data_IF_860057384565
#
_entry.id   IF_860057384565
#
_cell.length_a   1.000
_cell.length_b   1.000
_cell.length_c   1.000
_cell.angle_alpha   90.00
_cell.angle_beta   90.00
_cell.angle_gamma   90.00
#
_symmetry.space_group_name_H-M   'P 1'
#
loop_
_entity.id
_entity.type
_entity.pdbx_description
1 polymer ?
#
# COMPACT_ATOMS: atom_id res chain seq x y z
N UNK A 1 -13.83 -4.10 -10.99
CA UNK A 1 -13.61 -3.60 -9.53
C UNK A 1 -12.33 -4.41 -9.54
N UNK A 2 -11.67 -3.77 -8.39
CA UNK A 2 -10.46 -4.38 -8.03
C UNK A 2 -10.31 -5.01 -6.30
N UNK A 3 -9.52 -5.50 -5.77
CA UNK A 3 -9.45 -6.05 -4.64
C UNK A 3 -8.77 -5.21 -3.95
N UNK A 4 -9.65 -4.60 -2.79
CA UNK A 4 -8.95 -3.84 -2.11
C UNK A 4 -7.58 -4.41 -1.03
N UNK A 5 -6.81 -3.26 -0.71
CA UNK A 5 -5.62 -3.81 0.11
C UNK A 5 -5.31 -2.98 1.06
N UNK A 6 -5.08 -3.65 2.37
CA UNK A 6 -4.34 -2.53 3.30
C UNK A 6 -2.42 -2.77 3.31
N UNK A 7 -1.91 -1.66 2.59
CA UNK A 7 -0.67 -1.93 2.66
C UNK A 7 0.25 -0.95 3.56
N UNK A 8 0.81 -1.77 4.52
CA UNK A 8 1.36 -1.41 5.89
C UNK A 8 3.06 -1.60 6.05
N UNK A 9 2.61 -0.03 5.83
CA UNK A 9 4.86 -0.02 6.36
C UNK A 9 5.15 0.46 7.85
N UNK A 10 6.10 0.14 8.23
CA UNK A 10 6.90 0.74 9.04
C UNK A 10 8.58 1.07 9.08
N UNK A 11 8.84 2.02 9.73
CA UNK A 11 10.42 2.24 9.16
C UNK A 11 11.20 1.53 9.73
N UNK A 12 12.26 1.23 9.09
CA UNK A 12 13.66 -0.24 10.01
C UNK A 12 14.48 0.56 11.18
N UNK A 13 14.70 -0.37 12.22
CA UNK A 13 15.38 0.73 13.26
C UNK A 13 16.68 0.80 12.26
N UNK A 14 17.47 1.89 13.14
CA UNK A 14 18.76 2.18 12.68
C UNK A 14 18.83 2.76 11.39
N UNK A 15 18.13 3.29 10.59
CA UNK A 15 17.76 3.87 9.14
C UNK A 15 18.42 5.46 9.53
N UNK A 16 19.44 5.45 8.52
CA UNK A 16 19.98 6.94 8.87
C UNK A 16 18.91 8.07 8.00
N UNK A 17 18.83 9.07 8.27
CA UNK A 17 18.28 9.68 8.26
C UNK A 17 18.17 10.49 6.76
N UNK A 18 19.92 10.35 6.04
CA UNK A 18 19.76 10.73 5.08
C UNK A 18 19.05 9.41 3.73
N UNK A 19 19.46 8.62 4.13
CA UNK A 19 18.74 7.27 3.19
C UNK A 19 17.31 7.26 3.44
N UNK A 20 16.38 8.09 4.29
CA UNK A 20 15.25 7.95 4.86
C UNK A 20 14.89 8.89 3.86
N UNK A 21 15.53 10.36 3.92
CA UNK A 21 15.31 11.30 2.69
C UNK A 21 15.18 11.37 1.56
N UNK A 22 16.40 10.46 1.09
CA UNK A 22 16.59 9.29 -0.31
C UNK A 22 15.38 8.78 -0.36
N UNK A 23 15.00 7.88 -0.14
CA UNK A 23 13.51 7.03 -0.23
C UNK A 23 12.39 7.56 -0.42
N UNK A 24 12.25 8.52 0.40
CA UNK A 24 10.72 9.58 0.30
C UNK A 24 11.25 10.49 -1.61
N UNK A 25 12.19 10.81 -1.57
CA UNK A 25 12.29 11.62 -2.45
C UNK A 25 12.49 10.57 -3.79
N UNK A 26 12.41 9.13 -3.84
CA UNK A 26 12.57 8.48 -4.91
C UNK A 26 11.08 8.26 -5.28
N UNK A 27 10.40 7.87 -3.67
CA UNK A 27 8.90 7.96 -3.80
C UNK A 27 8.30 9.01 -4.19
N UNK A 28 7.94 9.82 -3.94
CA UNK A 28 7.69 11.23 -4.87
C UNK A 28 8.10 11.59 -6.01
N UNK A 29 8.72 11.13 -6.53
CA UNK A 29 8.87 11.01 -7.98
C UNK A 29 8.35 10.16 -8.62
N UNK A 30 8.02 8.58 -7.98
CA UNK A 30 7.65 7.47 -8.61
C UNK A 30 6.29 8.01 -8.37
N UNK A 31 5.60 8.40 -7.61
CA UNK A 31 3.83 9.07 -7.38
C UNK A 31 3.46 9.57 -8.47
N UNK A 32 4.29 10.66 -8.38
CA UNK A 32 4.47 11.90 -9.68
C UNK A 32 4.12 11.57 -10.83
N UNK A 33 4.90 10.62 -11.58
CA UNK A 33 5.00 9.95 -12.69
C UNK A 33 3.75 8.90 -12.34
N UNK A 34 3.17 7.95 -11.63
CA UNK A 34 2.17 6.76 -11.53
C UNK A 34 0.86 7.05 -10.88
N UNK A 35 1.19 7.84 -9.97
CA UNK A 35 -0.36 7.73 -9.62
C UNK A 35 -0.16 6.93 -7.78
N UNK A 36 1.16 6.18 -8.00
CA UNK A 36 1.46 4.74 -6.99
C UNK A 36 2.82 5.21 -6.51
N UNK A 37 2.72 4.59 -5.01
CA UNK A 37 4.41 4.05 -4.85
C UNK A 37 4.92 3.24 -5.04
N UNK A 38 3.94 1.92 -5.86
CA UNK A 38 4.83 1.22 -6.74
C UNK A 38 5.04 1.30 -7.89
N UNK A 39 4.93 2.17 -8.85
CA UNK A 39 4.63 2.46 -10.29
C UNK A 39 4.76 2.30 -11.31
N UNK A 40 3.25 1.51 -10.87
CA UNK A 40 3.37 0.61 -12.59
C UNK A 40 2.06 1.94 -12.95
N UNK A 41 1.82 2.10 -13.71
CA UNK A 41 0.86 2.64 -14.34
C UNK A 41 -0.09 2.59 -14.79
N UNK A 42 -1.01 1.26 -14.51
CA UNK A 42 -1.96 0.54 -14.88
C UNK A 42 -2.21 -0.68 -13.47
N UNK A 43 -3.61 -0.68 -13.49
CA UNK A 43 -3.39 -2.15 -12.44
C UNK A 43 -3.68 -1.78 -10.95
N UNK A 44 -3.28 -0.97 -10.44
CA UNK A 44 -2.80 -0.73 -8.72
C UNK A 44 -3.25 0.73 -8.98
N UNK A 45 -4.59 1.34 -8.14
CA UNK A 45 -4.81 2.57 -7.52
C UNK A 45 -4.69 3.17 -6.04
N UNK A 46 -4.18 4.12 -6.29
CA UNK A 46 -4.19 4.42 -4.69
C UNK A 46 -5.30 5.02 -4.37
N UNK A 47 -5.51 4.86 -3.21
CA UNK A 47 -6.52 5.56 -2.60
C UNK A 47 -6.25 6.17 -1.35
N UNK A 48 -5.65 6.14 -0.57
CA UNK A 48 -5.22 7.16 0.40
C UNK A 48 -4.05 6.79 1.20
N UNK A 49 -3.35 7.66 1.90
CA UNK A 49 -1.79 7.59 2.63
C UNK A 49 -2.22 7.86 3.98
N UNK A 50 -2.10 7.30 5.12
CA UNK A 50 -2.19 8.03 6.09
C UNK A 50 -0.85 7.48 7.11
N UNK A 51 -0.32 8.71 7.81
CA UNK A 51 0.82 8.36 8.79
C UNK A 51 0.71 7.61 10.08
N UNK A 52 1.09 7.16 10.89
CA UNK A 52 1.65 6.69 11.89
C UNK A 52 3.01 7.13 12.95
N UNK A 53 2.60 7.10 13.99
CA UNK A 53 4.03 7.45 14.48
C UNK A 53 5.36 7.00 14.20
N UNK A 54 5.48 6.35 13.66
CA UNK A 54 6.65 5.02 12.80
C UNK A 54 6.39 4.18 11.59
N UNK A 55 5.42 5.02 10.74
CA UNK A 55 5.16 4.24 9.61
C UNK A 55 4.24 4.91 9.24
N UNK A 56 3.40 4.59 8.20
CA UNK A 56 1.72 4.81 7.69
C UNK A 56 1.04 3.26 7.16
N UNK A 57 0.20 4.11 6.72
CA UNK A 57 -1.29 2.84 6.34
C UNK A 57 -1.35 3.33 4.69
N UNK A 58 -1.72 2.41 3.70
CA UNK A 58 -1.90 2.94 2.41
C UNK A 58 -3.18 2.15 2.10
N UNK A 59 -3.83 2.56 1.30
CA UNK A 59 -4.70 1.92 0.68
C UNK A 59 -5.06 2.03 -0.59
N UNK A 60 -5.28 0.87 -1.55
CA UNK A 60 -4.96 0.46 -2.39
C UNK A 60 -5.80 -0.29 -3.12
N UNK A 61 -6.36 -0.11 -4.30
CA UNK A 61 -7.26 -1.31 -5.01
C UNK A 61 -6.03 -1.91 -6.17
N UNK A 62 -6.44 -3.55 -6.14
CA UNK A 62 -5.70 -4.35 -7.22
C UNK A 62 -6.62 -4.61 -8.32
N UNK A 63 -6.55 -4.01 -9.60
CA UNK A 63 -7.29 -4.59 -10.44
C UNK A 63 -6.73 -5.67 -11.38
N UNK A 64 -5.32 -5.60 -11.64
CA UNK A 64 -4.83 -6.46 -12.03
C UNK A 64 -3.49 -7.16 -11.04
N UNK A 65 -3.65 -8.76 -11.38
CA UNK A 65 -2.65 -9.23 -10.32
C UNK A 65 -1.33 -9.12 -10.71
N UNK A 66 -1.16 -9.21 -11.87
CA UNK A 66 -0.20 -9.13 -12.89
C UNK A 66 0.82 -7.88 -12.12
N UNK A 67 0.19 -6.73 -12.53
CA UNK A 67 0.60 -5.45 -11.81
C UNK A 67 0.84 -5.38 -10.43
N UNK A 68 0.17 -5.64 -9.43
CA UNK A 68 0.31 -5.89 -8.13
C UNK A 68 1.41 -6.66 -7.84
N UNK A 69 2.31 -7.49 -8.57
CA UNK A 69 3.44 -8.41 -8.46
C UNK A 69 4.58 -7.60 -8.75
N UNK A 70 4.20 -6.51 -10.11
CA UNK A 70 5.38 -6.00 -10.08
C UNK A 70 5.57 -4.27 -8.93
N UNK A 71 4.36 -4.33 -8.99
CA UNK A 71 3.99 -2.97 -7.58
C UNK A 71 5.28 -3.41 -6.28
N UNK A 72 5.00 -4.78 -5.68
CA UNK A 72 5.47 -5.22 -4.73
C UNK A 72 6.74 -5.13 -4.97
N UNK A 73 7.16 -5.86 -6.23
CA UNK A 73 8.36 -5.75 -6.48
C UNK A 73 9.60 -5.21 -6.14
N UNK A 74 8.70 -3.65 -7.25
CA UNK A 74 9.70 -2.10 -7.35
C UNK A 74 9.87 -1.66 -5.64
N UNK A 75 8.51 -1.89 -4.66
CA UNK A 75 8.23 -1.61 -3.74
C UNK A 75 9.37 -2.12 -2.69
N UNK A 76 9.53 -3.04 -2.46
CA UNK A 76 10.35 -3.94 -1.90
C UNK A 76 12.13 -3.25 -2.32
N UNK A 77 12.65 -2.95 -3.62
CA UNK A 77 13.61 -3.14 -4.19
C UNK A 77 14.10 -1.65 -4.18
N UNK A 78 13.16 -0.83 -4.08
CA UNK A 78 13.55 0.85 -3.82
C UNK A 78 13.37 1.26 -2.67
N UNK A 79 12.25 0.58 -1.51
CA UNK A 79 12.37 0.94 -0.74
C UNK A 79 12.73 0.05 0.69
N UNK A 80 12.47 -1.17 0.46
CA UNK A 80 13.11 -2.59 1.61
C UNK A 80 14.22 -2.58 2.12
N UNK A 81 14.92 -1.51 2.06
CA UNK A 81 16.15 -1.12 3.07
C UNK A 81 15.86 -0.04 4.53
N UNK A 82 14.58 0.49 3.94
CA UNK A 82 14.13 1.09 4.92
C UNK A 82 12.91 1.59 5.47
N UNK A 83 12.31 0.48 5.06
CA UNK A 83 11.17 -0.01 5.48
C UNK A 83 10.53 -1.18 5.55
N UNK A 84 9.92 -2.24 6.52
CA UNK A 84 8.85 -2.99 6.13
C UNK A 84 7.92 -3.09 5.60
N UNK A 85 7.36 -3.76 4.49
CA UNK A 85 6.03 -3.66 4.39
C UNK A 85 5.10 -5.05 4.28
N UNK A 86 3.87 -4.93 4.51
CA UNK A 86 3.02 -5.98 4.82
C UNK A 86 1.89 -5.78 3.41
N UNK A 87 1.17 -6.39 2.77
CA UNK A 87 0.01 -6.11 2.05
C UNK A 87 -1.21 -7.45 2.64
N UNK A 88 -2.21 -6.59 2.81
CA UNK A 88 -3.47 -7.56 3.87
C UNK A 88 -4.43 -7.15 2.63
N UNK A 89 -5.27 -8.44 2.34
CA UNK A 89 -6.23 -8.17 1.51
C UNK A 89 -7.72 -7.39 2.41
N UNK A 90 -8.65 -6.99 2.07
CA UNK A 90 -9.78 -6.49 2.60
C UNK A 90 -10.80 -6.80 2.15
N UNK A 91 -11.96 -6.80 2.94
CA UNK A 91 -12.91 -7.49 2.83
C UNK A 91 -14.22 -6.97 3.38
N UNK A 92 -15.19 -6.44 2.53
CA UNK A 92 -15.95 -5.73 3.28
C UNK A 92 -17.29 -6.72 4.00
N UNK A 93 -16.60 -6.54 5.40
CA UNK A 93 -17.64 -7.31 6.15
C UNK A 93 -18.92 -6.69 6.90
N UNK A 94 -19.22 -5.50 6.40
CA UNK A 94 -20.29 -4.56 6.52
C UNK A 94 -21.32 -5.52 6.24
N UNK A 95 -21.04 -5.89 4.41
CA UNK A 95 -22.24 -6.17 3.97
C UNK A 95 -23.01 -7.79 4.52
N UNK A 96 -21.54 -8.25 4.91
CA UNK A 96 -22.22 -9.51 5.66
C UNK A 96 -22.72 -9.52 6.89
N UNK A 97 -22.39 -8.58 8.05
CA UNK A 97 -22.57 -8.48 8.65
C UNK A 97 -24.07 -7.95 8.62
N UNK A 98 -24.80 -7.12 7.63
CA UNK A 98 -26.25 -6.46 7.01
C UNK A 98 -27.10 -7.80 7.22
N UNK A 99 -26.64 -8.58 6.29
CA UNK A 99 -27.26 -10.04 6.18
C UNK A 99 -27.63 -10.65 7.19
N UNK A 100 -26.94 -11.08 7.51
CA UNK A 100 -26.84 -11.98 8.97
C UNK A 100 -27.54 -11.19 10.43
N UNK A 101 -27.63 -10.35 10.17
CA UNK A 101 -28.46 -9.47 11.04
C UNK A 101 -29.92 -9.18 10.80
N UNK A 102 -30.17 -9.31 9.45
CA UNK A 102 -31.37 -9.18 9.08
C UNK A 102 -31.99 -10.52 8.95
N UNK A 103 -31.33 -11.73 8.61
CA UNK A 103 -31.51 -12.71 8.75
C UNK A 103 -31.51 -13.36 10.09
N UNK A 104 -31.47 -12.81 11.55
CA UNK A 104 -31.78 -12.96 12.41
C UNK A 104 -32.90 -12.59 13.45
N UNK A 105 -33.69 -11.54 12.31
CA UNK A 105 -34.85 -11.09 12.71
C UNK A 105 -35.75 -12.43 12.91
#
# INVERSE_FOLDING_TARGET
MGQMYLQRFAYRDRVHKAELDQAWAEAFKTFAKTGNWGGVEKGVTHHQTYGTGWGGLVLIEVEDPDAFGHYQAYHNKTYGHVVQVTWEPLFDMDREFEETIRNSR
#
